data_IF_549996872556
#
_entry.id   IF_549996872556
#
_cell.length_a   1.000
_cell.length_b   1.000
_cell.length_c   1.000
_cell.angle_alpha   90.00
_cell.angle_beta   90.00
_cell.angle_gamma   90.00
#
_symmetry.space_group_name_H-M   'P 1'
#
loop_
_entity.id
_entity.type
_entity.pdbx_description
1 polymer ?
#
# COMPACT_ATOMS: atom_id res chain seq x y z
N UNK A 1 7.78 -25.95 -9.51
CA UNK A 1 9.13 -25.70 -8.61
C UNK A 1 9.76 -24.06 -9.64
N UNK A 2 9.51 -22.96 -8.61
CA UNK A 2 10.36 -21.32 -9.63
C UNK A 2 11.37 -20.88 -8.46
N UNK A 3 12.38 -21.27 -9.04
CA UNK A 3 14.08 -21.03 -9.18
C UNK A 3 14.28 -20.28 -7.67
N UNK A 4 15.65 -21.04 -7.03
CA UNK A 4 16.40 -20.15 -6.51
C UNK A 4 17.12 -19.79 -7.19
N UNK A 5 17.21 -18.38 -7.35
CA UNK A 5 17.85 -17.16 -8.13
C UNK A 5 18.82 -16.48 -7.40
N UNK A 6 20.13 -17.17 -6.42
CA UNK A 6 21.35 -16.52 -6.22
C UNK A 6 21.10 -15.17 -5.27
N UNK A 7 20.08 -15.58 -4.35
CA UNK A 7 19.98 -14.25 -3.18
C UNK A 7 19.55 -12.99 -3.65
N UNK A 8 19.05 -12.67 -4.92
CA UNK A 8 18.93 -11.51 -4.97
C UNK A 8 17.53 -11.28 -5.08
N UNK A 9 16.94 -10.45 -4.97
CA UNK A 9 15.36 -10.35 -5.34
C UNK A 9 15.74 -9.48 -6.74
N UNK A 10 14.47 -10.02 -7.47
CA UNK A 10 14.62 -9.01 -9.11
C UNK A 10 14.28 -7.93 -9.26
N UNK A 11 14.55 -6.96 -9.55
CA UNK A 11 14.17 -5.29 -9.22
C UNK A 11 13.09 -5.62 -10.35
N UNK A 12 11.97 -5.52 -9.63
CA UNK A 12 10.72 -5.13 -10.72
C UNK A 12 10.89 -3.77 -10.82
N UNK A 13 11.39 -3.20 -10.36
CA UNK A 13 11.17 -1.72 -10.79
C UNK A 13 11.24 -0.92 -12.84
N UNK A 14 12.23 -2.40 -13.00
CA UNK A 14 12.43 -2.37 -14.36
C UNK A 14 11.59 -2.98 -15.70
N UNK A 15 11.13 -3.94 -14.47
CA UNK A 15 9.83 -4.79 -15.67
C UNK A 15 8.72 -4.14 -15.78
N UNK A 16 8.05 -3.24 -14.80
CA UNK A 16 6.96 -2.30 -14.85
C UNK A 16 6.96 -1.51 -16.15
N UNK A 17 6.93 -1.52 -17.13
CA UNK A 17 6.72 -0.37 -18.49
C UNK A 17 6.43 1.31 -17.17
N UNK A 18 7.11 2.49 -17.40
CA UNK A 18 6.89 3.77 -17.08
C UNK A 18 5.66 3.79 -17.49
N UNK A 19 4.66 3.77 -18.38
CA UNK A 19 3.26 3.98 -18.27
C UNK A 19 2.75 3.20 -17.19
N UNK A 20 3.00 2.52 -16.87
CA UNK A 20 1.90 1.69 -15.43
C UNK A 20 2.04 2.69 -14.25
N UNK A 21 3.47 2.83 -14.19
CA UNK A 21 4.01 3.67 -12.98
C UNK A 21 3.06 4.87 -12.84
N UNK A 22 3.35 5.87 -13.81
CA UNK A 22 2.59 6.86 -14.43
C UNK A 22 1.07 6.60 -14.13
N UNK A 23 0.59 5.85 -14.08
CA UNK A 23 -1.02 5.31 -14.48
C UNK A 23 -1.62 5.54 -13.59
N UNK A 24 -0.64 4.62 -12.49
CA UNK A 24 -0.84 4.37 -10.99
C UNK A 24 -0.82 5.72 -9.99
N UNK A 25 0.42 6.44 -10.14
CA UNK A 25 0.79 7.86 -9.45
C UNK A 25 -0.29 8.61 -9.96
N UNK A 26 -0.85 9.29 -11.21
CA UNK A 26 -1.88 9.96 -11.55
C UNK A 26 -3.36 9.39 -10.85
N UNK A 27 -3.68 8.25 -11.16
CA UNK A 27 -4.46 8.09 -10.25
C UNK A 27 -4.40 8.50 -8.14
N UNK A 28 -3.36 7.79 -7.91
CA UNK A 28 -3.17 8.29 -6.62
C UNK A 28 -3.08 9.65 -6.30
N UNK A 29 -2.76 10.65 -7.12
CA UNK A 29 -2.92 12.42 -6.86
C UNK A 29 -4.42 12.45 -7.12
N UNK A 30 -4.84 11.76 -7.92
CA UNK A 30 -6.29 11.90 -8.25
C UNK A 30 -7.45 11.94 -7.02
N UNK A 31 -7.15 10.79 -6.14
CA UNK A 31 -7.76 10.71 -5.14
C UNK A 31 -7.64 10.87 -3.60
N UNK A 32 -5.93 11.63 -3.39
CA UNK A 32 -5.89 12.36 -2.38
C UNK A 32 -6.32 13.97 -2.39
N UNK A 33 -6.30 14.71 -4.08
CA UNK A 33 -7.11 15.64 -4.23
C UNK A 33 -8.66 15.40 -4.47
N UNK A 34 -9.29 14.66 -4.34
CA UNK A 34 -10.62 14.62 -3.38
C UNK A 34 -10.83 14.59 -2.04
N UNK A 35 -9.82 14.29 -1.34
CA UNK A 35 -9.84 14.42 0.19
C UNK A 35 -9.65 12.59 0.44
N UNK A 36 -8.70 12.10 1.28
CA UNK A 36 -8.94 10.48 1.75
C UNK A 36 -9.79 10.38 2.45
N UNK A 37 -10.73 9.05 2.40
CA UNK A 37 -11.89 9.14 2.80
C UNK A 37 -11.93 7.76 3.91
N UNK A 38 -12.29 7.97 5.10
CA UNK A 38 -12.15 6.83 5.67
C UNK A 38 -12.08 5.06 5.30
N UNK A 39 -11.22 4.85 6.14
CA UNK A 39 -10.70 3.39 5.56
C UNK A 39 -10.40 2.87 4.12
N UNK A 40 -10.13 4.33 3.16
CA UNK A 40 -9.89 4.30 1.79
C UNK A 40 -10.88 3.79 1.07
N UNK A 41 -12.28 4.04 1.60
CA UNK A 41 -13.35 3.59 1.00
C UNK A 41 -13.28 4.17 -0.67
N UNK A 42 -13.64 3.96 -1.75
CA UNK A 42 -13.76 4.40 -2.80
C UNK A 42 -14.78 3.82 -3.87
N UNK A 43 -15.52 4.31 -4.71
CA UNK A 43 -16.04 3.42 -5.74
C UNK A 43 -15.31 2.82 -7.04
N UNK A 44 -13.85 4.08 -6.85
CA UNK A 44 -13.44 2.81 -7.47
C UNK A 44 -12.49 1.80 -7.91
N UNK A 45 -12.92 0.66 -7.61
CA UNK A 45 -12.37 -0.77 -7.49
C UNK A 45 -10.91 -0.79 -7.91
N UNK A 46 -10.15 -0.16 -8.80
CA UNK A 46 -9.02 -0.07 -9.28
C UNK A 46 -8.18 0.56 -8.43
N UNK A 47 -8.63 1.63 -7.35
CA UNK A 47 -8.10 2.52 -7.22
C UNK A 47 -7.60 1.87 -5.54
N UNK A 48 -8.58 1.04 -5.07
CA UNK A 48 -8.00 -0.14 -3.62
C UNK A 48 -7.50 -1.12 -4.22
N UNK A 49 -6.76 -1.69 -5.56
CA UNK A 49 -6.17 -1.89 -5.80
C UNK A 49 -4.27 -1.29 -5.81
N UNK A 50 -4.52 -0.16 -6.23
CA UNK A 50 -3.41 0.87 -6.53
C UNK A 50 -1.87 0.88 -5.62
N UNK A 51 -2.71 0.25 -3.94
CA UNK A 51 -2.38 0.48 -3.04
C UNK A 51 -1.21 -1.05 -2.86
N UNK A 52 -1.80 -2.63 -3.52
CA UNK A 52 -1.07 -3.47 -3.50
C UNK A 52 -0.06 -3.53 -4.79
N UNK A 53 -1.00 -2.81 -6.06
CA UNK A 53 0.17 -2.83 -6.66
C UNK A 53 1.35 -2.02 -6.78
N UNK A 54 1.57 -0.80 -5.64
CA UNK A 54 2.74 -0.27 -5.51
C UNK A 54 3.29 -0.97 -4.54
N UNK A 55 3.15 -2.22 -3.54
CA UNK A 55 3.72 -2.56 -2.76
C UNK A 55 4.61 -4.40 -3.74
N UNK A 56 3.44 -4.85 -4.63
CA UNK A 56 4.03 -5.81 -5.34
C UNK A 56 5.44 -5.11 -6.50
N UNK A 57 5.28 -3.74 -7.32
CA UNK A 57 5.95 -3.18 -7.76
C UNK A 57 7.42 -2.80 -6.91
N UNK A 58 7.38 -2.39 -5.93
CA UNK A 58 8.57 -2.24 -5.09
C UNK A 58 9.23 -3.44 -4.59
N UNK A 59 7.96 -4.68 -3.98
CA UNK A 59 8.73 -6.07 -3.40
C UNK A 59 8.89 -6.84 -3.93
N UNK A 60 8.31 -7.39 -4.80
CA UNK A 60 7.72 -8.28 -5.74
C UNK A 60 6.97 -8.86 -5.23
N UNK A 61 6.88 -10.51 -5.40
CA UNK A 61 5.28 -11.31 -5.26
C UNK A 61 5.85 -12.29 -3.96
N UNK A 62 7.74 -12.39 -3.77
CA UNK A 62 7.45 -13.28 -2.19
C UNK A 62 6.96 -12.55 -0.76
N UNK A 63 6.65 -11.61 -0.46
CA UNK A 63 6.36 -11.29 0.81
C UNK A 63 4.66 -11.36 0.76
N UNK A 64 4.02 -11.15 -0.67
CA UNK A 64 2.31 -11.49 -0.57
C UNK A 64 2.47 -12.70 -1.01
N UNK A 65 2.85 -13.70 -0.92
CA UNK A 65 2.85 -15.42 -1.20
C UNK A 65 3.56 -15.93 0.60
N UNK A 66 4.51 -15.13 1.25
CA UNK A 66 4.49 -15.17 2.90
C UNK A 66 3.48 -14.90 3.64
N UNK A 67 2.70 -13.73 3.85
CA UNK A 67 1.95 -13.54 4.04
C UNK A 67 0.52 -13.67 3.76
N UNK A 68 0.05 -14.50 2.89
CA UNK A 68 -0.78 -15.25 2.25
C UNK A 68 -0.40 -16.90 2.76
N UNK A 69 0.71 -17.38 3.10
CA UNK A 69 0.92 -18.39 3.75
C UNK A 69 0.24 -18.37 4.71
N UNK A 70 0.57 -17.90 5.77
CA UNK A 70 0.71 -17.40 7.24
C UNK A 70 -1.19 -17.12 7.55
N UNK A 71 -2.05 -16.36 7.01
CA UNK A 71 -3.25 -16.66 7.20
C UNK A 71 -4.00 -17.70 6.09
N UNK A 72 -3.46 -18.39 5.89
CA UNK A 72 -4.04 -20.02 5.38
C UNK A 72 -3.65 -20.92 6.68
N UNK A 73 -2.71 -20.57 7.92
CA UNK A 73 -2.22 -21.37 8.95
C UNK A 73 -3.10 -21.13 10.24
N UNK A 74 -3.71 -19.69 10.54
CA UNK A 74 -4.87 -19.16 10.87
C UNK A 74 -5.81 -19.75 11.83
N UNK A 75 -6.02 -20.27 12.99
CA UNK A 75 -7.56 -21.11 13.06
C UNK A 75 -8.70 -20.11 13.40
N UNK A 76 -9.83 -20.79 12.82
CA UNK A 76 -10.81 -20.26 12.44
C UNK A 76 -10.78 -19.08 13.59
N UNK A 77 -10.72 -19.40 14.60
CA UNK A 77 -10.66 -18.10 15.85
C UNK A 77 -9.76 -17.08 15.75
N UNK A 78 -8.73 -17.32 14.91
CA UNK A 78 -8.09 -16.36 14.96
C UNK A 78 -7.82 -15.21 13.79
N UNK A 79 -8.52 -15.56 12.90
CA UNK A 79 -9.19 -14.30 11.52
C UNK A 79 -9.73 -13.32 12.23
N UNK A 80 -9.52 -12.32 11.36
CA UNK A 80 -9.56 -10.91 12.16
C UNK A 80 -11.00 -10.89 11.46
N UNK A 81 -11.87 -10.38 12.48
CA UNK A 81 -13.04 -10.12 12.41
C UNK A 81 -13.61 -8.79 11.73
N UNK A 82 -12.64 -7.72 12.13
CA UNK A 82 -12.94 -5.84 12.07
C UNK A 82 -12.83 -5.85 10.67
N UNK A 83 -12.85 -4.66 9.70
CA UNK A 83 -11.82 -4.28 8.90
C UNK A 83 -10.56 -3.51 9.68
N UNK A 84 -10.53 -2.83 10.33
CA UNK A 84 -9.46 -2.62 11.36
C UNK A 84 -8.45 -3.15 11.65
N UNK A 85 -8.78 -4.99 11.51
CA UNK A 85 -8.24 -5.72 12.64
C UNK A 85 -7.42 -6.47 10.94
N UNK A 86 -7.87 -6.62 10.04
CA UNK A 86 -7.49 -6.89 8.56
C UNK A 86 -6.25 -5.82 8.10
N UNK A 87 -6.88 -4.44 8.32
CA UNK A 87 -5.79 -3.56 7.86
C UNK A 87 -4.52 -3.87 9.36
N UNK A 88 -4.78 -3.85 10.14
CA UNK A 88 -3.11 -3.97 11.27
C UNK A 88 -2.35 -5.52 11.05
N UNK A 89 -3.60 -6.73 10.36
CA UNK A 89 -2.74 -7.80 10.46
C UNK A 89 -1.91 -7.60 9.39
N UNK A 90 -2.51 -7.38 8.54
CA UNK A 90 -1.82 -6.79 7.33
C UNK A 90 -0.53 -6.48 7.10
N UNK A 91 -0.93 -4.85 7.84
CA UNK A 91 0.18 -4.40 7.84
C UNK A 91 1.30 -4.36 8.60
N UNK A 92 0.91 -5.58 9.40
CA UNK A 92 2.23 -5.90 10.01
C UNK A 92 2.90 -6.54 9.58
N UNK A 93 2.18 -8.05 9.14
CA UNK A 93 2.51 -9.21 8.31
C UNK A 93 3.31 -8.81 7.43
N UNK A 94 2.97 -7.71 6.79
CA UNK A 94 3.54 -7.39 5.48
C UNK A 94 5.16 -6.40 5.76
N UNK A 95 4.55 -5.74 6.51
CA UNK A 95 5.84 -5.00 7.19
C UNK A 95 6.96 -5.74 7.71
N UNK A 96 6.72 -6.89 8.38
CA UNK A 96 7.81 -8.18 9.04
C UNK A 96 8.42 -8.43 7.78
N UNK A 97 7.39 -8.70 6.32
CA UNK A 97 8.00 -9.52 5.66
C UNK A 97 9.42 -8.87 4.89
N UNK A 98 8.73 -7.56 4.71
CA UNK A 98 9.78 -6.56 3.88
C UNK A 98 11.09 -5.77 4.53
N UNK A 99 10.74 -6.02 5.79
CA UNK A 99 11.90 -5.42 6.87
C UNK A 99 11.36 -3.54 7.08
N UNK A 100 10.46 -3.67 6.72
CA UNK A 100 10.05 -1.96 6.41
C UNK A 100 9.06 -1.46 7.60
N UNK A 101 8.76 -0.77 7.78
CA UNK A 101 7.49 -0.04 8.45
C UNK A 101 6.76 0.97 7.33
N UNK A 102 5.34 0.33 7.46
CA UNK A 102 4.22 0.75 6.63
C UNK A 102 3.00 1.51 7.18
N UNK A 103 3.01 1.89 8.26
CA UNK A 103 2.56 2.62 8.89
C UNK A 103 2.13 4.26 8.69
N UNK A 104 3.03 4.97 7.82
CA UNK A 104 2.91 6.14 7.05
C UNK A 104 2.24 5.81 5.81
N UNK A 105 2.83 4.84 4.91
CA UNK A 105 2.02 4.26 3.94
C UNK A 105 0.10 3.82 3.84
N UNK A 106 0.21 3.09 5.12
CA UNK A 106 -1.35 2.83 5.47
C UNK A 106 -2.37 4.28 5.91
N UNK A 107 -1.46 5.07 6.78
CA UNK A 107 -2.38 6.63 7.33
C UNK A 107 -2.17 7.71 5.87
N UNK A 108 -0.99 7.30 4.51
CA UNK A 108 -1.40 7.92 4.09
C UNK A 108 -2.51 7.78 2.57
N UNK A 109 -3.28 6.25 2.55
CA UNK A 109 -3.95 5.98 2.02
C UNK A 109 -5.73 5.57 2.68
N UNK A 110 -5.31 6.68 3.80
CA UNK A 110 -6.51 6.45 4.68
C UNK A 110 -7.39 5.33 5.99
N UNK A 111 -5.97 4.68 5.44
CA UNK A 111 -6.77 3.18 6.27
C UNK A 111 -6.52 2.98 7.49
N UNK A 112 -7.68 3.01 8.55
CA UNK A 112 -7.46 3.12 9.71
C UNK A 112 -7.14 1.66 10.25
N UNK A 113 -5.79 1.51 11.38
CA UNK A 113 -5.17 0.83 12.68
C UNK A 113 -5.37 1.30 13.39
N UNK A 114 -4.88 0.25 14.32
CA UNK A 114 -4.55 0.35 15.85
C UNK A 114 -2.89 0.74 16.38
N UNK A 115 -3.01 1.68 17.41
CA UNK A 115 -2.00 2.21 17.51
C UNK A 115 -0.89 0.90 17.92
N UNK A 116 -1.60 -0.02 18.30
CA UNK A 116 -0.39 -1.40 19.05
C UNK A 116 -0.23 -2.09 17.80
N UNK A 117 -1.20 -1.73 16.70
CA UNK A 117 -0.31 -2.19 15.42
C UNK A 117 0.94 -1.70 15.02
N UNK A 118 0.84 -0.19 15.13
CA UNK A 118 2.24 0.61 14.16
C UNK A 118 3.17 0.77 15.47
N UNK A 119 2.80 0.50 16.69
CA UNK A 119 3.90 0.19 17.79
C UNK A 119 4.85 -1.14 17.69
N UNK A 120 4.30 -2.45 17.39
CA UNK A 120 4.38 -3.58 16.60
C UNK A 120 5.85 -3.20 15.69
N UNK A 121 5.59 -2.58 14.84
CA UNK A 121 6.17 -2.27 13.80
C UNK A 121 7.27 -1.11 13.76
N UNK A 122 7.59 -0.27 14.79
CA UNK A 122 8.24 0.95 15.03
C UNK A 122 9.72 1.16 14.78
N UNK A 123 10.28 -0.54 15.60
CA UNK A 123 11.43 -0.37 15.17
C UNK A 123 11.88 -1.33 13.58
N UNK A 124 10.85 -1.16 12.69
CA UNK A 124 11.70 -1.37 11.51
C UNK A 124 11.93 0.18 10.60
N UNK A 125 12.73 0.28 9.87
CA UNK A 125 12.99 1.73 9.31
C UNK A 125 11.26 1.74 8.39
N UNK A 126 11.17 3.56 8.67
CA UNK A 126 10.35 3.59 7.84
C UNK A 126 9.78 3.58 6.48
N UNK A 127 9.28 3.39 5.50
CA UNK A 127 8.98 3.48 4.40
C UNK A 127 7.80 4.08 3.47
N UNK A 128 8.27 4.67 2.35
CA UNK A 128 6.76 5.19 1.63
C UNK A 128 7.23 5.39 0.28
N UNK A 129 6.30 5.32 -0.84
CA UNK A 129 7.34 5.18 -1.94
C UNK A 129 8.02 6.38 -2.50
N UNK A 130 9.16 6.60 -3.04
CA UNK A 130 9.68 7.95 -3.08
C UNK A 130 8.88 8.65 -4.42
N UNK A 131 8.00 8.15 -5.36
CA UNK A 131 7.41 9.26 -5.81
C UNK A 131 5.58 9.52 -5.18
N UNK A 132 5.64 9.08 -4.19
CA UNK A 132 4.44 9.48 -3.54
C UNK A 132 4.28 11.36 -3.27
N UNK A 133 2.92 11.19 -3.91
CA UNK A 133 2.64 12.86 -4.57
C UNK A 133 3.05 13.68 -3.20
N UNK A 134 3.64 14.89 -3.45
CA UNK A 134 3.31 15.56 -2.41
C UNK A 134 2.45 16.89 -2.23
N UNK A 135 2.22 17.44 -0.72
CA UNK A 135 1.27 18.21 -0.60
C UNK A 135 0.73 19.06 -1.56
N UNK A 136 1.72 19.81 -2.51
CA UNK A 136 1.90 20.81 -3.48
C UNK A 136 1.36 20.51 -4.72
N UNK A 137 1.10 19.16 -5.21
CA UNK A 137 0.36 18.90 -6.32
C UNK A 137 -0.40 18.11 -6.51
N UNK A 138 -1.02 17.37 -4.96
CA UNK A 138 -2.11 17.56 -4.82
C UNK A 138 -2.89 18.41 -4.61
N UNK A 139 -2.60 19.40 -3.82
CA UNK A 139 -3.21 21.12 -4.23
C UNK A 139 -3.69 21.41 -5.30
N UNK A 140 -2.69 21.55 -6.38
CA UNK A 140 -2.31 21.93 -7.70
C UNK A 140 -3.51 21.08 -8.90
N UNK A 141 -3.66 19.55 -8.24
CA UNK A 141 -5.02 18.52 -9.06
C UNK A 141 -6.05 19.13 -8.09
N UNK A 142 -6.78 19.56 -7.25
CA UNK A 142 -7.82 19.76 -6.23
C UNK A 142 -8.21 21.18 -7.10
N UNK A 143 -7.57 22.10 -7.07
CA UNK A 143 -7.75 23.73 -7.88
C UNK A 143 -8.00 23.52 -9.12
N UNK A 144 -7.50 22.90 -9.55
CA UNK A 144 -7.51 22.42 -11.41
C UNK A 144 -8.77 21.26 -11.89
N UNK A 145 -9.45 20.58 -10.77
CA UNK A 145 -10.52 20.15 -10.52
C UNK A 145 -11.61 21.04 -10.45
N UNK A 146 -11.44 21.86 -9.13
CA UNK A 146 -12.68 22.78 -8.61
C UNK A 146 -12.55 24.16 -10.43
N UNK A 147 -11.32 24.30 -10.61
CA UNK A 147 -12.06 25.81 -11.93
C UNK A 147 -12.68 24.93 -13.45
N UNK A 148 -12.86 23.53 -13.47
CA UNK A 148 -13.57 22.44 -14.48
C UNK A 148 -15.14 22.64 -13.93
N UNK A 149 -15.43 22.59 -12.51
CA UNK A 149 -16.90 23.00 -12.74
C UNK A 149 -17.36 23.50 -12.28
N UNK A 150 -16.72 24.88 -12.75
CA UNK A 150 -17.24 26.41 -12.72
C UNK A 150 -17.45 26.83 -13.96
#
# INVERSE_FOLDING_TARGET
>A
GYEKFNGVQPDYSDAVGSKKRKDLRDRTVAYLAQGVTPDGETSDAFLALNMFFELRLTFGWEPFKKVFAEYRTLQPGEHPKTERDKHDEFMVRFSKAIGKNLGPYFTGWGLTTSDAARQSIASLPTWMPADWPTAAEVAQAAAAKASKNK
#
